data_IF_001504646398
#
_entry.id   IF_001504646398
#
_cell.length_a   1.000
_cell.length_b   1.000
_cell.length_c   1.000
_cell.angle_alpha   90.00
_cell.angle_beta   90.00
_cell.angle_gamma   90.00
#
_symmetry.space_group_name_H-M   'P 1'
#
loop_
_entity.id
_entity.type
_entity.pdbx_description
1 polymer ?
#
# COMPACT_ATOMS: atom_id res chain seq x y z
N UNK A 1 5.78 38.32 -11.30
CA UNK A 1 5.94 37.65 -10.08
C UNK A 1 5.01 37.15 -9.12
N UNK A 2 4.86 36.28 -9.47
CA UNK A 2 3.34 35.28 -8.82
C UNK A 2 3.43 35.03 -7.54
N UNK A 3 2.91 35.62 -6.79
CA UNK A 3 3.09 35.11 -5.27
C UNK A 3 2.21 33.82 -5.16
N UNK A 4 2.48 32.45 -5.41
CA UNK A 4 1.15 31.20 -5.38
C UNK A 4 0.93 31.37 -3.85
N UNK A 5 0.01 32.08 -3.37
CA UNK A 5 -0.42 32.03 -2.09
C UNK A 5 -0.66 30.47 -1.83
N UNK A 6 0.06 29.73 -0.57
CA UNK A 6 0.00 28.45 -0.36
C UNK A 6 -1.31 28.36 0.57
N UNK A 7 -2.77 27.78 0.01
CA UNK A 7 -3.63 27.26 0.67
C UNK A 7 -3.46 26.97 2.23
N UNK A 8 -4.18 27.18 2.72
CA UNK A 8 -4.33 26.60 4.16
C UNK A 8 -4.51 25.18 3.96
N UNK A 9 -3.46 24.21 4.54
CA UNK A 9 -3.90 23.12 5.23
C UNK A 9 -5.25 22.46 4.79
N UNK A 10 -5.89 22.79 6.08
CA UNK A 10 -7.32 22.94 6.06
C UNK A 10 -8.22 22.89 4.30
N UNK A 11 -7.92 24.15 4.06
CA UNK A 11 -8.86 23.72 2.92
C UNK A 11 -8.51 23.03 1.35
N UNK A 12 -7.07 22.01 1.61
CA UNK A 12 -6.40 21.64 0.83
C UNK A 12 -7.01 20.09 0.77
N UNK A 13 -6.55 20.02 2.14
CA UNK A 13 -7.74 18.58 2.85
C UNK A 13 -9.24 18.64 2.23
N UNK A 14 -9.69 19.35 2.64
CA UNK A 14 -11.26 19.41 1.98
C UNK A 14 -11.29 19.53 0.23
N UNK A 15 -10.54 20.05 -0.73
CA UNK A 15 -10.56 20.13 -1.85
C UNK A 15 -10.59 18.10 -2.15
N UNK A 16 -9.15 17.83 -1.08
CA UNK A 16 -8.71 16.34 -1.55
C UNK A 16 -10.50 14.88 -1.50
N UNK A 17 -10.64 15.83 -0.25
CA UNK A 17 -12.07 15.01 0.00
C UNK A 17 -13.32 15.09 -1.11
N UNK A 18 -13.12 16.08 -1.45
CA UNK A 18 -13.86 16.25 -2.44
C UNK A 18 -14.06 15.89 -3.73
N UNK A 19 -12.80 15.82 -4.15
CA UNK A 19 -12.14 14.87 -5.26
C UNK A 19 -12.03 13.75 -5.08
N UNK A 20 -12.44 12.98 -3.72
CA UNK A 20 -11.87 11.76 -3.33
C UNK A 20 -13.10 10.82 -4.14
N UNK A 21 -12.35 9.81 -4.94
CA UNK A 21 -13.70 8.86 -5.92
C UNK A 21 -14.15 7.47 -5.37
N UNK A 22 -15.30 8.05 -4.66
CA UNK A 22 -16.29 7.25 -3.66
C UNK A 22 -16.94 6.44 -4.33
N UNK A 23 -17.19 6.05 -5.54
CA UNK A 23 -17.62 5.17 -6.38
C UNK A 23 -16.37 3.64 -6.48
N UNK A 24 -14.88 4.47 -6.53
CA UNK A 24 -14.03 3.50 -6.30
C UNK A 24 -13.73 3.10 -4.90
N UNK A 25 -13.51 3.41 -3.78
CA UNK A 25 -13.66 3.65 -2.96
C UNK A 25 -14.54 2.58 -2.03
N UNK A 26 -16.06 2.71 -2.74
CA UNK A 26 -16.58 1.75 -2.53
C UNK A 26 -16.86 0.52 -3.03
N UNK A 27 -16.41 0.40 -4.08
CA UNK A 27 -15.92 -1.08 -4.31
C UNK A 27 -14.73 -1.53 -4.02
N UNK A 28 -13.62 -1.09 -3.41
CA UNK A 28 -12.78 -1.48 -2.80
C UNK A 28 -13.29 -1.87 -1.46
N UNK A 29 -14.28 -1.06 -0.49
CA UNK A 29 -15.22 -1.72 0.29
C UNK A 29 -15.76 -3.12 -0.08
N UNK A 30 -16.54 -3.38 -1.08
CA UNK A 30 -17.49 -4.10 -1.36
C UNK A 30 -16.52 -5.53 -1.86
N UNK A 31 -14.76 -5.37 -2.37
CA UNK A 31 -14.27 -6.64 -1.98
C UNK A 31 -13.74 -7.12 -1.26
N UNK A 32 -13.38 -5.80 -0.09
CA UNK A 32 -12.87 -6.10 1.22
C UNK A 32 -14.14 -7.24 1.75
N UNK A 33 -15.54 -6.87 2.02
CA UNK A 33 -16.30 -7.58 2.56
C UNK A 33 -16.56 -9.23 1.43
N UNK A 34 -16.59 -9.33 0.72
CA UNK A 34 -16.39 -10.58 -0.23
C UNK A 34 -15.49 -11.06 0.68
N UNK A 35 -13.96 -10.92 0.58
CA UNK A 35 -13.19 -11.38 0.76
C UNK A 35 -12.97 -11.97 2.27
N UNK A 36 -13.54 -10.98 3.15
CA UNK A 36 -13.86 -11.40 4.85
C UNK A 36 -15.01 -12.60 4.71
N UNK A 37 -16.32 -12.17 3.85
CA UNK A 37 -17.19 -13.71 3.90
C UNK A 37 -16.84 -14.79 3.61
N UNK A 38 -15.85 -14.77 2.36
CA UNK A 38 -15.15 -16.33 1.83
C UNK A 38 -14.23 -16.84 3.49
N UNK A 39 -13.45 -15.99 3.61
CA UNK A 39 -12.59 -16.13 5.00
C UNK A 39 -13.49 -16.91 6.35
N UNK A 40 -14.15 -16.11 6.38
CA UNK A 40 -15.55 -16.65 7.75
C UNK A 40 -15.93 -18.15 7.00
N UNK A 41 -16.15 -18.12 5.92
CA UNK A 41 -17.02 -19.68 5.41
C UNK A 41 -15.98 -20.55 5.38
N UNK A 42 -14.67 -20.36 5.45
CA UNK A 42 -13.60 -21.29 5.59
C UNK A 42 -13.16 -21.92 7.13
N UNK A 43 -12.83 -20.59 7.82
CA UNK A 43 -12.67 -20.85 9.05
C UNK A 43 -13.58 -21.54 10.32
N UNK A 44 -14.43 -22.43 10.05
CA UNK A 44 -15.07 -23.17 10.75
C UNK A 44 -14.46 -23.31 11.76
N UNK A 45 -13.22 -23.36 11.89
CA UNK A 45 -12.18 -24.18 12.68
C UNK A 45 -10.93 -23.51 13.88
N UNK A 46 -10.48 -22.16 13.63
CA UNK A 46 -9.75 -21.43 14.34
C UNK A 46 -10.28 -20.10 14.18
N UNK A 47 -11.16 -19.28 15.28
CA UNK A 47 -11.52 -17.65 15.55
C UNK A 47 -10.35 -16.66 15.65
N UNK A 48 -9.16 -17.47 15.35
CA UNK A 48 -8.15 -16.41 15.52
C UNK A 48 -7.85 -15.76 14.54
N UNK A 49 -8.24 -16.49 12.99
CA UNK A 49 -7.74 -16.20 12.05
C UNK A 49 -8.38 -15.17 11.02
N UNK A 50 -9.33 -15.26 11.47
CA UNK A 50 -10.68 -13.38 11.42
C UNK A 50 -10.01 -12.48 11.86
N UNK A 51 -9.68 -12.56 13.33
CA UNK A 51 -9.20 -11.18 13.90
C UNK A 51 -7.49 -11.22 12.88
N UNK A 52 -6.77 -11.57 13.02
CA UNK A 52 -5.95 -11.47 12.36
C UNK A 52 -5.76 -10.59 11.15
N UNK A 53 -7.01 -11.26 10.01
CA UNK A 53 -6.98 -10.91 8.82
C UNK A 53 -7.70 -9.17 9.26
N UNK A 54 -9.01 -9.31 9.84
CA UNK A 54 -9.48 -7.98 9.93
C UNK A 54 -8.22 -6.87 10.85
N UNK A 55 -7.61 -6.90 11.65
CA UNK A 55 -6.30 -6.30 12.25
C UNK A 55 -5.75 -5.68 10.43
N UNK A 56 -5.26 -6.74 9.39
CA UNK A 56 -4.43 -6.51 8.22
C UNK A 56 -5.42 -5.44 7.84
N UNK A 57 -6.53 -5.89 7.47
CA UNK A 57 -7.14 -4.62 6.63
C UNK A 57 -7.55 -3.66 7.22
N UNK A 58 -7.82 -3.28 8.51
CA UNK A 58 -7.57 -2.27 9.22
C UNK A 58 -6.34 -1.37 8.84
N UNK A 59 -5.27 -2.01 9.05
CA UNK A 59 -4.14 -1.22 9.03
C UNK A 59 -3.88 -0.47 7.33
N UNK A 60 -4.43 -1.94 6.50
CA UNK A 60 -4.22 -1.03 5.06
C UNK A 60 -5.35 -0.04 4.60
N UNK A 61 -6.26 -0.27 5.30
CA UNK A 61 -7.07 1.04 4.97
C UNK A 61 -6.48 1.98 5.79
N UNK A 62 -5.89 2.38 6.87
CA UNK A 62 -5.06 3.50 7.24
C UNK A 62 -3.88 3.42 6.53
N UNK A 63 -3.02 2.69 5.88
CA UNK A 63 -1.75 2.85 5.08
C UNK A 63 -3.06 4.00 3.67
N UNK A 64 -3.86 3.24 3.34
CA UNK A 64 -4.72 3.43 2.04
C UNK A 64 -5.00 5.40 2.06
N UNK A 65 -5.19 5.73 3.30
CA UNK A 65 -5.90 6.90 3.50
C UNK A 65 -4.39 7.66 3.84
N UNK A 66 -3.44 7.41 3.99
CA UNK A 66 -2.19 8.38 4.24
C UNK A 66 -1.48 8.26 3.02
N UNK A 67 -1.70 6.96 2.19
CA UNK A 67 -1.26 7.32 0.66
C UNK A 67 -2.44 8.42 0.22
N UNK A 68 -3.36 8.29 0.06
CA UNK A 68 -4.67 9.28 0.03
C UNK A 68 -4.53 10.43 -0.36
N UNK A 69 -4.27 10.98 1.27
CA UNK A 69 -3.81 12.39 1.38
C UNK A 69 -2.50 13.17 1.82
N UNK A 70 -1.57 12.30 1.28
CA UNK A 70 -0.29 12.76 0.77
C UNK A 70 -0.15 13.34 -0.58
N UNK A 71 0.86 14.21 -0.82
CA UNK A 71 0.73 15.08 -1.94
C UNK A 71 1.48 14.36 -2.83
N UNK A 72 1.46 14.24 -4.01
CA UNK A 72 1.50 13.81 -5.29
C UNK A 72 3.25 14.06 -5.69
N UNK A 73 3.42 15.29 -5.18
CA UNK A 73 5.07 16.09 -5.22
C UNK A 73 6.37 15.01 -4.34
N UNK A 74 5.54 14.84 -3.10
CA UNK A 74 6.53 13.85 -2.08
C UNK A 74 6.61 12.61 -2.73
N UNK A 75 5.98 11.57 -3.43
CA UNK A 75 6.00 10.65 -4.18
C UNK A 75 7.21 10.48 -5.61
N UNK A 76 6.83 12.04 -6.44
CA UNK A 76 7.46 12.01 -7.22
C UNK A 76 9.46 12.56 -6.77
N UNK A 77 9.37 13.24 -5.71
CA UNK A 77 10.57 13.69 -5.04
C UNK A 77 11.23 12.54 -4.59
N UNK A 78 10.87 11.53 -4.22
CA UNK A 78 11.59 10.04 -3.71
C UNK A 78 11.22 8.78 -3.96
N UNK A 79 10.85 8.85 -4.66
CA UNK A 79 10.37 7.88 -6.24
C UNK A 79 11.60 7.15 -6.66
N UNK A 80 12.86 7.61 -6.70
CA UNK A 80 14.08 7.19 -7.00
C UNK A 80 14.71 6.25 -5.86
N UNK A 81 14.58 6.94 -4.68
CA UNK A 81 14.87 6.83 -3.56
C UNK A 81 14.24 4.79 -2.92
N UNK A 82 12.75 5.73 -3.17
CA UNK A 82 11.60 4.29 -2.88
C UNK A 82 12.45 3.11 -3.97
N UNK A 83 12.63 3.35 -5.57
CA UNK A 83 13.31 2.08 -6.09
C UNK A 83 14.46 1.43 -6.11
N UNK A 84 15.61 1.98 -4.98
CA UNK A 84 16.24 1.71 -4.61
C UNK A 84 16.17 1.17 -3.53
N UNK A 85 15.28 1.47 -2.05
CA UNK A 85 15.23 0.75 -1.13
C UNK A 85 14.34 -0.41 -1.71
N UNK A 86 13.49 0.03 -2.19
CA UNK A 86 12.58 -2.07 -2.81
C UNK A 86 13.60 -2.58 -3.53
N UNK A 87 14.83 -2.44 -4.64
CA UNK A 87 15.44 -3.14 -5.12
C UNK A 87 16.61 -3.87 -3.91
N UNK A 88 17.32 -2.64 -3.13
CA UNK A 88 17.95 -3.51 -2.13
C UNK A 88 17.09 -5.06 -1.38
N UNK A 89 15.90 -4.39 -0.58
CA UNK A 89 15.12 -5.36 -0.39
C UNK A 89 14.62 -6.77 -1.30
N UNK A 90 14.62 -6.42 -2.33
CA UNK A 90 14.69 -7.58 -3.59
C UNK A 90 15.96 -8.67 -3.76
N UNK A 91 16.74 -7.82 -3.24
CA UNK A 91 18.44 -8.65 -3.59
C UNK A 91 18.55 -9.42 -1.86
N UNK A 92 18.24 -8.67 -0.86
CA UNK A 92 18.29 -8.87 0.03
C UNK A 92 17.19 -10.62 0.68
N UNK A 93 16.09 -10.62 -0.02
CA UNK A 93 15.10 -11.82 -0.33
C UNK A 93 15.86 -12.68 -0.98
N UNK A 94 16.59 -12.75 -2.08
CA UNK A 94 17.17 -13.31 -3.16
C UNK A 94 18.02 -14.28 -2.30
N UNK A 95 18.95 -13.60 -1.04
CA UNK A 95 19.72 -14.91 -0.09
C UNK A 95 19.20 -15.06 1.00
N UNK A 96 18.38 -14.02 1.99
CA UNK A 96 17.96 -14.37 3.31
C UNK A 96 16.52 -14.47 3.49
N UNK A 97 15.87 -14.71 1.94
CA UNK A 97 14.28 -15.22 1.91
C UNK A 97 13.91 -16.27 2.86
N UNK A 98 12.63 -16.32 2.93
CA UNK A 98 12.39 -17.37 3.52
C UNK A 98 11.40 -18.47 2.16
N UNK A 99 11.61 -19.18 2.83
CA UNK A 99 10.67 -20.39 1.13
C UNK A 99 9.92 -20.27 1.29
N UNK A 100 9.05 -20.12 1.13
CA UNK A 100 7.03 -20.79 1.07
C UNK A 100 6.96 -21.34 -0.49
N UNK A 101 6.56 -22.10 -0.50
CA UNK A 101 6.47 -23.52 -1.76
C UNK A 101 8.13 -22.92 -2.56
N UNK A 102 8.62 -23.38 -2.11
CA UNK A 102 10.40 -23.74 -3.38
C UNK A 102 10.63 -22.48 -3.60
N UNK A 103 10.10 -21.45 -2.99
CA UNK A 103 11.21 -19.96 -3.74
C UNK A 103 11.17 -18.96 -2.47
N UNK A 104 12.14 -18.34 -2.62
CA UNK A 104 12.43 -17.25 -1.33
C UNK A 104 12.25 -15.96 -1.79
N UNK A 105 10.84 -15.63 -1.50
CA UNK A 105 10.08 -14.35 -1.89
C UNK A 105 9.27 -13.50 -0.71
N UNK A 106 9.56 -14.04 0.55
CA UNK A 106 8.80 -14.11 1.57
C UNK A 106 9.85 -13.27 2.48
N UNK A 107 9.68 -11.88 2.96
CA UNK A 107 10.37 -11.40 4.67
C UNK A 107 9.11 -11.47 5.40
N UNK A 108 9.11 -12.42 6.05
CA UNK A 108 8.37 -12.17 7.59
C UNK A 108 8.98 -11.70 8.63
N UNK A 109 7.86 -10.49 9.06
CA UNK A 109 7.78 -9.42 9.73
C UNK A 109 6.90 -9.48 11.16
N UNK A 110 7.04 -10.57 11.78
CA UNK A 110 6.52 -11.21 12.52
C UNK A 110 4.73 -11.13 12.72
N UNK A 111 4.39 -10.33 11.74
CA UNK A 111 3.16 -9.50 12.08
C UNK A 111 2.48 -9.66 10.91
N UNK A 112 3.35 -9.82 9.76
CA UNK A 112 3.09 -9.99 8.56
C UNK A 112 3.91 -10.25 7.61
N UNK A 113 3.76 -11.01 6.68
CA UNK A 113 4.56 -11.09 5.23
C UNK A 113 5.11 -10.14 4.35
N UNK A 114 5.93 -9.59 3.83
CA UNK A 114 5.59 -8.84 2.68
C UNK A 114 6.32 -9.14 1.63
N UNK A 115 6.07 -9.38 0.37
CA UNK A 115 6.58 -9.87 -0.98
C UNK A 115 7.24 -8.23 -1.21
N UNK A 116 8.37 -8.36 -1.54
CA UNK A 116 9.63 -6.95 -1.92
C UNK A 116 9.04 -6.87 -3.50
N UNK A 117 8.56 -8.14 -4.30
CA UNK A 117 8.47 -8.02 -5.52
C UNK A 117 7.00 -7.07 -5.91
N UNK A 118 6.24 -7.35 -4.85
CA UNK A 118 4.57 -6.24 -5.40
C UNK A 118 5.10 -4.97 -4.65
N UNK A 119 5.79 -4.69 -4.04
CA UNK A 119 6.46 -2.85 -3.47
C UNK A 119 7.07 -2.59 -4.40
N UNK A 120 7.73 -3.80 -5.37
CA UNK A 120 8.82 -3.46 -6.83
C UNK A 120 8.16 -2.49 -7.96
N UNK A 121 6.47 -3.23 -8.48
CA UNK A 121 5.81 -3.19 -9.06
C UNK A 121 5.25 -1.62 -8.72
N UNK A 122 4.91 -1.00 -7.81
CA UNK A 122 4.73 0.05 -7.28
C UNK A 122 5.57 1.19 -7.71
N UNK A 123 6.90 0.51 -7.23
CA UNK A 123 7.97 1.45 -7.19
C UNK A 123 8.52 1.65 -8.52
N UNK A 124 8.41 0.64 -10.04
CA UNK A 124 8.96 0.62 -10.79
C UNK A 124 7.77 2.06 -11.85
N UNK A 125 6.55 1.87 -11.60
CA UNK A 125 5.59 2.85 -11.64
C UNK A 125 6.04 4.18 -11.37
N UNK A 126 6.45 4.10 -10.23
CA UNK A 126 6.72 5.76 -9.59
C UNK A 126 7.86 6.52 -10.35
N UNK A 127 8.80 5.34 -10.70
CA UNK A 127 10.13 5.92 -10.97
C UNK A 127 10.13 6.31 -12.68
N UNK A 128 8.88 5.67 -13.63
CA UNK A 128 8.76 5.77 -14.76
C UNK A 128 8.07 7.17 -14.27
N UNK A 129 7.23 6.87 -13.47
CA UNK A 129 6.54 8.17 -14.13
C UNK A 129 7.42 9.39 -13.81
N UNK A 130 8.08 9.04 -12.87
CA UNK A 130 9.00 10.66 -12.89
C UNK A 130 9.85 11.13 -13.70
N UNK A 131 10.13 9.67 -14.72
CA UNK A 131 10.90 10.09 -15.70
C UNK A 131 10.87 10.21 -16.93
N UNK A 132 9.52 9.88 -17.09
CA UNK A 132 8.49 10.53 -18.03
C UNK A 132 8.50 12.37 -18.10
N UNK A 133 8.19 12.26 -16.89
CA UNK A 133 7.50 14.33 -16.64
C UNK A 133 8.69 15.25 -16.75
#
# INVERSE_FOLDING_TARGET
>A
MFRTIKKPIIQQAKEKFFMFDWLFFSLVILLICVGLLTIYSVDKVETNYLVKHSLRIGISIGIFFIVAFTNIKFWYRYAYVFYLIVLGLLFYVSFFGFSALGAKRWINLYFFNIQPSELMKVAVILALARYYQ
#
